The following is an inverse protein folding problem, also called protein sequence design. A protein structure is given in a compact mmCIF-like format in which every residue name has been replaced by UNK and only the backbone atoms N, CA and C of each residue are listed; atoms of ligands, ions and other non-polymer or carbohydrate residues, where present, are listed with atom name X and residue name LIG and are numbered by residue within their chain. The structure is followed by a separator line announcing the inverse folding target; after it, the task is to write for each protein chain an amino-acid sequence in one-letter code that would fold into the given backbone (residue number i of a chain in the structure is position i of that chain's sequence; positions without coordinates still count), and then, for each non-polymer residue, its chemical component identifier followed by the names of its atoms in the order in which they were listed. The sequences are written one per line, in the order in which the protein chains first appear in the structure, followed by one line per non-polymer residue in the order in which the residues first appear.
data_IF_794060924482
#
_entry.id   IF_794060924482
#
_cell.length_a   1.000
_cell.length_b   1.000
_cell.length_c   1.000
_cell.angle_alpha   90.00
_cell.angle_beta   90.00
_cell.angle_gamma   90.00
#
_symmetry.space_group_name_H-M   'P 1'
#
loop_
_entity.id
_entity.type
_entity.pdbx_description
1 polymer ?
#
# COMPACT_ATOMS: atom_id res chain seq x y z
N UNK A 1 -50.00 -15.57 -13.22
CA UNK A 1 -49.00 -14.59 -13.99
C UNK A 1 -48.49 -13.84 -12.97
N UNK A 2 -47.29 -14.43 -12.88
CA UNK A 2 -46.57 -13.82 -12.16
C UNK A 2 -45.06 -13.16 -13.15
N UNK A 3 -44.88 -12.09 -12.62
CA UNK A 3 -43.98 -11.24 -13.83
C UNK A 3 -42.21 -11.36 -13.57
N UNK A 4 -41.89 -11.92 -14.49
CA UNK A 4 -40.16 -12.23 -14.33
C UNK A 4 -39.71 -11.00 -14.58
N UNK A 5 -38.81 -10.64 -13.20
CA UNK A 5 -38.15 -8.65 -13.12
C UNK A 5 -36.88 -9.87 -14.25
N UNK A 6 -36.64 -9.55 -15.65
CA UNK A 6 -35.35 -10.10 -16.05
C UNK A 6 -34.63 -8.92 -14.90
N UNK A 7 -33.52 -9.25 -14.35
CA UNK A 7 -32.02 -8.72 -13.95
C UNK A 7 -31.43 -8.95 -15.42
N UNK A 8 -31.39 -7.60 -15.71
CA UNK A 8 -30.80 -7.13 -17.20
C UNK A 8 -28.76 -7.53 -16.94
N UNK A 9 -28.46 -8.66 -16.71
CA UNK A 9 -27.19 -8.50 -16.65
C UNK A 9 -26.39 -7.17 -17.02
N UNK A 10 -25.53 -6.50 -16.05
CA UNK A 10 -25.28 -5.50 -16.74
C UNK A 10 -24.00 -5.93 -16.88
N UNK A 11 -23.52 -6.53 -18.21
CA UNK A 11 -21.99 -6.76 -18.44
C UNK A 11 -21.51 -5.35 -18.69
N UNK A 12 -20.26 -4.66 -18.16
CA UNK A 12 -19.88 -3.59 -18.22
C UNK A 12 -18.97 -4.14 -19.63
N UNK A 13 -19.07 -3.44 -20.89
CA UNK A 13 -18.59 -3.46 -21.93
C UNK A 13 -17.26 -4.16 -21.99
N UNK A 14 -16.86 -4.90 -22.28
CA UNK A 14 -15.38 -5.59 -22.57
C UNK A 14 -14.83 -4.61 -23.48
N UNK A 15 -14.35 -3.11 -23.36
CA UNK A 15 -13.21 -2.69 -24.11
C UNK A 15 -11.99 -3.39 -23.58
N UNK A 16 -11.23 -3.48 -24.87
CA UNK A 16 -10.07 -3.77 -24.42
C UNK A 16 -9.03 -2.81 -23.17
N UNK A 17 -9.66 -2.45 -22.48
CA UNK A 17 -8.71 -1.32 -21.35
C UNK A 17 -7.47 -1.72 -21.22
N UNK A 18 -6.16 -1.28 -21.21
CA UNK A 18 -4.95 -1.08 -21.01
C UNK A 18 -4.90 -1.81 -19.68
N UNK A 19 -4.52 -2.83 -19.02
CA UNK A 19 -4.70 -2.92 -17.56
C UNK A 19 -4.43 -2.28 -16.83
N UNK A 20 -5.37 -1.76 -15.90
CA UNK A 20 -5.54 -0.31 -15.16
C UNK A 20 -4.61 -1.11 -13.90
N UNK A 21 -3.47 0.14 -13.80
CA UNK A 21 -2.35 -0.78 -12.64
C UNK A 21 -2.57 0.05 -11.51
N UNK A 22 -2.80 -0.47 -10.36
CA UNK A 22 -2.58 -0.38 -8.66
C UNK A 22 -1.40 -0.28 -8.43
N UNK A 23 -0.44 0.45 -7.99
CA UNK A 23 0.63 0.33 -7.39
C UNK A 23 0.01 0.12 -5.48
N UNK A 24 0.53 -1.32 -4.88
CA UNK A 24 -0.33 -1.53 -3.46
C UNK A 24 1.20 -1.42 -2.51
N UNK A 25 1.21 -0.21 -1.44
CA UNK A 25 2.68 0.10 -0.76
C UNK A 25 2.21 -0.27 0.48
N UNK A 26 2.77 -1.48 0.75
CA UNK A 26 2.61 -2.80 2.00
C UNK A 26 4.10 -2.29 2.49
N UNK A 27 4.17 -1.64 3.73
CA UNK A 27 5.37 -2.54 4.35
C UNK A 27 5.91 -3.74 5.09
N UNK A 28 6.83 -4.44 4.98
CA UNK A 28 6.82 -6.07 5.41
C UNK A 28 6.59 -6.30 6.87
N UNK A 29 7.00 -5.68 7.37
CA UNK A 29 7.10 -6.06 8.53
C UNK A 29 5.61 -6.29 9.35
N UNK A 30 5.10 -5.35 8.71
CA UNK A 30 3.09 -6.04 8.74
C UNK A 30 2.69 -6.97 8.22
N UNK A 31 2.94 -8.21 8.29
CA UNK A 31 2.59 -9.61 7.53
C UNK A 31 0.91 -9.24 7.28
N UNK A 32 -0.26 -8.56 7.84
CA UNK A 32 -1.29 -8.16 7.43
C UNK A 32 -1.41 -7.46 6.56
N UNK A 33 -0.52 -6.21 6.06
CA UNK A 33 -0.41 -5.11 5.39
C UNK A 33 0.02 -6.00 3.38
N UNK A 34 0.66 -6.80 3.86
CA UNK A 34 1.42 -7.85 2.56
C UNK A 34 -0.07 -8.80 2.31
N UNK A 35 -0.87 -9.68 3.54
CA UNK A 35 -1.87 -10.31 3.30
C UNK A 35 -2.81 -9.55 2.73
N UNK A 36 -3.44 -8.30 2.64
CA UNK A 36 -4.60 -7.09 2.29
C UNK A 36 -4.04 -7.09 0.98
N UNK A 37 -2.74 -6.60 0.23
CA UNK A 37 -1.89 -6.34 -0.88
C UNK A 37 -2.14 -7.58 -1.49
N UNK A 38 -1.92 -8.82 -1.30
CA UNK A 38 -2.71 -10.19 -1.94
C UNK A 38 -3.96 -10.30 -1.95
N UNK A 39 -4.62 -10.36 -1.01
CA UNK A 39 -6.06 -10.22 -1.48
C UNK A 39 -6.92 -9.33 -2.75
N UNK A 40 -5.99 -8.04 -2.52
CA UNK A 40 -6.49 -7.12 -3.52
C UNK A 40 -6.31 -7.28 -4.40
N UNK A 41 -5.10 -8.03 -4.80
CA UNK A 41 -4.21 -8.12 -6.03
C UNK A 41 -5.45 -9.78 -7.02
N UNK A 42 -6.08 -10.71 -5.71
CA UNK A 42 -6.51 -11.30 -6.44
C UNK A 42 -7.97 -11.23 -6.63
N UNK A 43 -8.37 -10.54 -5.89
CA UNK A 43 -10.12 -9.73 -6.00
C UNK A 43 -9.93 -9.01 -7.32
N UNK A 44 -9.15 -8.23 -7.90
CA UNK A 44 -9.07 -7.09 -8.90
C UNK A 44 -8.47 -7.79 -10.07
N UNK A 45 -7.96 -8.96 -10.30
CA UNK A 45 -6.87 -9.56 -11.45
C UNK A 45 -8.51 -10.12 -12.11
N UNK A 46 -9.13 -10.77 -11.88
CA UNK A 46 -10.51 -11.24 -12.78
C UNK A 46 -11.26 -9.58 -13.61
N UNK A 47 -10.92 -8.86 -12.99
CA UNK A 47 -11.52 -7.20 -13.34
C UNK A 47 -10.59 -7.01 -14.35
N UNK A 48 -9.55 -7.60 -14.74
CA UNK A 48 -8.18 -6.78 -15.37
C UNK A 48 -7.29 -5.98 -14.92
N UNK A 49 -7.75 -5.51 -13.41
CA UNK A 49 -6.93 -4.99 -13.08
C UNK A 49 -5.57 -5.73 -12.63
N UNK A 50 -4.43 -5.29 -12.89
CA UNK A 50 -2.90 -5.10 -12.31
C UNK A 50 -2.69 -4.65 -11.10
N UNK A 51 -2.24 -5.11 -10.09
CA UNK A 51 -1.62 -4.62 -8.28
C UNK A 51 -0.25 -4.67 -8.03
N UNK A 52 0.85 -4.30 -8.45
CA UNK A 52 1.77 -3.84 -8.20
C UNK A 52 2.32 -3.84 -6.92
N UNK A 53 2.73 -4.91 -6.06
CA UNK A 53 2.86 -4.83 -4.35
C UNK A 53 4.59 -4.09 -4.44
N UNK A 54 4.71 -3.22 -3.59
CA UNK A 54 5.26 -2.02 -2.87
C UNK A 54 5.94 -2.47 -1.45
N UNK A 55 7.31 -3.13 -1.35
CA UNK A 55 7.84 -3.13 0.08
C UNK A 55 8.59 -2.61 0.43
N UNK A 56 8.76 -2.73 1.56
CA UNK A 56 10.27 -1.74 1.99
C UNK A 56 11.49 -2.82 2.90
N UNK A 57 11.11 -3.95 2.33
CA UNK A 57 12.27 -5.18 2.94
C UNK A 57 12.56 -6.44 2.01
N UNK A 58 13.51 -6.51 1.33
CA UNK A 58 13.74 -8.34 1.10
C UNK A 58 12.96 -9.55 2.05
N UNK A 59 12.92 -8.96 3.07
CA UNK A 59 12.14 -10.45 3.99
C UNK A 59 10.74 -10.06 3.67
N UNK A 60 9.97 -8.95 3.07
CA UNK A 60 8.39 -8.56 2.51
C UNK A 60 8.49 -9.12 1.31
N UNK A 61 9.38 -9.28 0.60
CA UNK A 61 9.13 -9.64 -1.06
C UNK A 61 9.24 -11.19 -0.95
N UNK A 62 10.53 -11.90 0.36
CA UNK A 62 10.28 -13.13 0.18
C UNK A 62 9.06 -13.65 0.99
N UNK A 63 8.19 -13.53 1.60
CA UNK A 63 7.35 -13.26 2.47
C UNK A 63 5.74 -13.64 1.38
N UNK A 64 6.02 -12.33 0.10
CA UNK A 64 4.92 -12.07 -0.54
C UNK A 64 4.87 -13.17 -1.95
N UNK A 65 6.59 -13.88 -2.04
CA UNK A 65 7.11 -14.81 -2.97
C UNK A 65 6.36 -15.80 -2.79
N UNK A 66 6.59 -16.51 -1.72
CA UNK A 66 5.41 -18.08 -0.98
C UNK A 66 3.91 -17.35 -1.09
N UNK A 67 3.34 -16.39 -1.42
CA UNK A 67 2.32 -16.77 -1.84
C UNK A 67 1.72 -16.50 -3.87
N UNK A 68 2.73 -16.09 -4.48
CA UNK A 68 2.50 -15.92 -5.96
C UNK A 68 2.35 -14.69 -6.02
N UNK A 69 2.41 -13.62 -4.77
CA UNK A 69 2.93 -12.10 -5.12
C UNK A 69 4.82 -11.61 -4.91
N UNK A 70 4.40 -11.22 -6.52
CA UNK A 70 5.83 -10.64 -7.02
C UNK A 70 5.62 -9.29 -6.32
N UNK A 71 6.60 -8.84 -6.03
CA UNK A 71 7.12 -7.47 -5.22
C UNK A 71 8.32 -6.87 -5.29
N UNK A 72 7.97 -5.49 -5.20
CA UNK A 72 9.22 -4.86 -5.59
C UNK A 72 9.82 -4.20 -4.01
N UNK A 73 11.04 -4.22 -4.06
CA UNK A 73 11.27 -2.84 -2.53
C UNK A 73 11.45 -1.52 -3.13
N UNK A 74 10.92 -0.73 -2.62
CA UNK A 74 11.47 1.27 -2.65
C UNK A 74 12.40 1.49 -2.27
N UNK A 75 13.00 0.89 -0.79
CA UNK A 75 13.66 1.23 -0.33
C UNK A 75 13.68 0.58 1.15
N UNK A 76 14.98 0.29 1.67
CA UNK A 76 15.12 0.31 3.01
C UNK A 76 15.39 0.85 4.52
N UNK A 77 15.23 2.16 4.10
CA UNK A 77 14.78 3.39 4.58
C UNK A 77 13.62 3.52 5.61
N UNK A 78 12.33 2.96 5.81
CA UNK A 78 11.84 3.31 6.28
C UNK A 78 11.13 1.97 6.85
N UNK A 79 10.57 1.46 8.24
CA UNK A 79 10.18 0.29 8.42
C UNK A 79 9.63 0.46 9.70
N UNK A 80 8.30 -0.32 10.07
CA UNK A 80 7.90 -0.27 11.41
C UNK A 80 8.38 -1.80 11.82
N UNK A 81 8.91 -1.08 13.01
CA UNK A 81 9.35 -2.41 14.30
C UNK A 81 8.80 -2.90 14.97
N UNK A 82 8.00 -4.43 15.09
CA UNK A 82 7.83 -5.14 15.93
C UNK A 82 8.68 -5.71 17.07
N UNK A 83 7.80 -5.89 17.84
CA UNK A 83 8.40 -6.88 19.00
C UNK A 83 8.70 -9.09 18.45
N UNK A 84 8.91 -9.55 19.55
CA UNK A 84 8.68 -11.03 19.25
C UNK A 84 7.43 -11.05 19.16
N UNK A 85 6.60 -10.92 19.64
CA UNK A 85 4.90 -10.85 20.28
C UNK A 85 4.38 -10.58 18.84
N UNK A 86 4.71 -10.13 17.46
CA UNK A 86 4.27 -9.23 16.64
C UNK A 86 3.68 -7.88 17.09
N UNK A 87 3.83 -6.87 18.56
CA UNK A 87 3.08 -6.29 18.93
C UNK A 87 3.79 -5.07 18.29
N UNK A 88 3.13 -4.12 17.43
CA UNK A 88 4.28 -3.02 16.82
C UNK A 88 5.26 -2.30 18.12
N UNK A 89 6.34 -2.25 18.42
CA UNK A 89 7.44 -1.91 19.65
C UNK A 89 7.33 -0.10 18.80
N UNK A 90 6.36 0.50 19.13
CA UNK A 90 6.16 2.26 19.46
C UNK A 90 7.16 2.62 19.49
N UNK A 91 8.19 2.97 20.50
CA UNK A 91 9.23 3.73 20.59
C UNK A 91 10.24 3.58 19.46
N UNK A 92 10.49 2.24 19.11
CA UNK A 92 11.60 1.70 18.15
C UNK A 92 10.84 2.78 16.32
N UNK A 93 9.76 2.24 16.64
CA UNK A 93 9.06 2.17 15.48
C UNK A 93 9.21 4.11 15.43
N UNK A 94 8.82 4.75 16.37
CA UNK A 94 8.80 6.27 16.76
C UNK A 94 10.08 7.05 16.40
N UNK A 95 11.44 5.83 16.66
CA UNK A 95 12.64 6.24 16.60
C UNK A 95 12.88 6.20 15.20
N UNK A 96 12.76 5.32 14.53
CA UNK A 96 13.00 4.76 13.19
C UNK A 96 11.94 6.12 12.51
N UNK A 97 10.88 6.02 12.45
CA UNK A 97 9.73 7.68 11.59
C UNK A 97 10.66 8.75 11.76
N UNK A 98 11.13 9.05 12.97
CA UNK A 98 12.05 10.28 13.13
C UNK A 98 13.09 10.00 12.77
N UNK A 99 13.70 9.07 12.54
CA UNK A 99 15.26 9.04 11.63
C UNK A 99 15.03 9.13 10.21
N UNK A 100 14.01 8.81 9.35
CA UNK A 100 13.57 9.06 8.53
C UNK A 100 13.52 10.43 8.05
N UNK A 101 12.54 11.12 8.95
CA UNK A 101 11.76 12.46 8.74
C UNK A 101 13.15 13.23 8.94
N UNK A 102 13.77 13.33 9.57
CA UNK A 102 14.96 14.36 10.00
C UNK A 102 16.80 13.84 8.64
N UNK A 103 16.18 12.61 7.60
CA UNK A 103 16.95 12.30 6.76
C UNK A 103 16.34 13.06 5.15
N UNK A 104 15.85 14.19 5.14
CA UNK A 104 15.09 14.83 3.84
C UNK A 104 15.61 13.58 2.69
N UNK A 105 16.74 13.42 2.53
CA UNK A 105 17.07 12.92 1.14
C UNK A 105 16.45 11.60 1.37
N UNK A 106 16.16 10.94 1.95
CA UNK A 106 15.81 9.76 1.94
C UNK A 106 14.54 9.67 1.52
N UNK A 107 13.61 10.08 1.95
CA UNK A 107 12.11 10.75 1.95
C UNK A 107 12.04 11.25 0.38
N UNK A 108 12.92 11.85 -0.45
CA UNK A 108 13.22 12.47 -1.57
C UNK A 108 13.52 11.45 -2.52
N UNK A 109 14.24 10.45 -2.09
CA UNK A 109 14.77 9.65 -3.06
C UNK A 109 13.59 8.60 -3.36
N UNK A 110 13.56 8.29 -1.88
CA UNK A 110 11.49 7.19 -2.05
C UNK A 110 10.39 7.98 -2.81
N UNK A 111 10.61 9.39 -3.03
CA UNK A 111 9.50 9.92 -3.64
C UNK A 111 9.75 10.14 -5.24
N UNK A 112 10.98 10.85 -5.14
CA UNK A 112 11.37 10.41 -6.82
C UNK A 112 11.11 8.72 -7.55
N UNK A 113 11.59 7.70 -6.69
CA UNK A 113 11.67 6.87 -7.19
C UNK A 113 9.57 6.35 -7.43
N UNK A 114 9.22 6.53 -6.75
CA UNK A 114 7.64 6.20 -6.41
C UNK A 114 6.89 7.44 -7.75
N UNK A 115 7.53 8.68 -7.93
CA UNK A 115 7.15 9.38 -9.00
C UNK A 115 7.80 8.66 -10.40
N UNK A 116 8.76 8.09 -10.72
CA UNK A 116 8.94 7.19 -11.60
C UNK A 116 8.36 5.95 -11.39
N UNK A 117 7.95 5.29 -10.48
CA UNK A 117 7.71 3.79 -10.64
C UNK A 117 6.02 3.61 -11.09
N UNK A 118 5.47 4.72 -10.27
CA UNK A 118 4.15 4.71 -10.45
C UNK A 118 3.32 5.55 -11.53
N UNK A 119 4.26 6.69 -11.85
CA UNK A 119 3.81 7.27 -12.95
C UNK A 119 2.33 7.14 -13.72
N UNK A 120 2.17 5.77 -14.27
CA UNK A 120 1.22 5.13 -15.44
C UNK A 120 0.01 4.50 -14.21
N UNK A 121 0.07 4.56 -12.86
CA UNK A 121 -0.45 3.71 -12.33
C UNK A 121 -1.86 4.74 -12.19
N UNK A 122 -3.18 3.99 -12.11
CA UNK A 122 -4.21 4.54 -12.27
C UNK A 122 -4.52 5.18 -10.56
N UNK A 123 -4.23 4.36 -9.56
CA UNK A 123 -3.82 4.25 -8.08
C UNK A 123 -2.88 4.38 -6.99
N UNK A 124 -2.22 4.42 -6.60
CA UNK A 124 -1.51 4.35 -5.16
C UNK A 124 -2.22 4.22 -3.89
N UNK A 125 -1.88 2.57 -3.37
CA UNK A 125 -2.83 2.53 -1.97
C UNK A 125 -1.51 2.54 -0.96
N UNK A 126 -1.95 3.48 -0.40
CA UNK A 126 -0.78 3.86 0.96
C UNK A 126 -1.57 2.99 2.01
N UNK A 127 -0.96 1.36 2.04
CA UNK A 127 -1.65 0.79 3.34
C UNK A 127 -0.79 0.64 4.79
N UNK A 128 0.28 1.30 4.68
CA UNK A 128 1.38 1.29 5.91
C UNK A 128 2.14 2.85 6.11
N UNK A 129 1.13 4.11 6.04
CA UNK A 129 1.42 5.35 6.28
C UNK A 129 3.01 5.27 5.86
N UNK A 130 3.19 5.23 4.64
CA UNK A 130 4.99 5.51 4.35
C UNK A 130 5.06 6.93 4.35
N UNK A 131 5.99 7.52 4.97
CA UNK A 131 5.76 9.06 4.80
C UNK A 131 6.32 9.53 3.90
N UNK A 132 6.79 8.85 2.59
CA UNK A 132 7.02 9.34 1.29
C UNK A 132 5.23 9.79 0.71
N UNK A 133 4.64 8.63 0.91
CA UNK A 133 3.32 9.07 0.37
C UNK A 133 2.33 10.10 1.43
N UNK A 134 2.30 10.45 2.66
CA UNK A 134 2.43 11.40 2.93
C UNK A 134 2.69 12.82 2.85
N UNK A 135 4.05 12.99 2.38
CA UNK A 135 4.75 13.86 1.86
C UNK A 135 4.43 14.55 0.49
N UNK A 136 4.41 13.40 0.00
CA UNK A 136 3.40 13.68 -1.44
C UNK A 136 2.35 14.16 -1.61
N UNK A 137 1.45 13.90 -0.65
CA UNK A 137 -0.20 14.36 -0.30
C UNK A 137 0.15 15.59 -0.16
N UNK A 138 1.02 16.11 0.85
CA UNK A 138 0.90 17.46 1.42
C UNK A 138 1.74 18.51 0.38
N UNK A 139 2.50 17.92 -0.40
CA UNK A 139 3.52 18.87 -1.18
C UNK A 139 2.20 19.18 -2.37
N UNK A 140 1.22 18.23 -2.60
CA UNK A 140 0.82 18.45 -3.95
C UNK A 140 1.16 17.82 -4.90
N UNK A 141 2.09 17.19 -5.30
CA UNK A 141 3.18 16.49 -5.91
C UNK A 141 1.66 16.00 -7.12
N UNK A 142 2.55 15.56 -8.11
CA UNK A 142 1.74 14.73 -9.42
C UNK A 142 1.20 13.46 -9.00
N UNK A 143 1.45 12.89 -8.15
CA UNK A 143 0.85 11.35 -7.47
C UNK A 143 -0.36 11.74 -6.76
N UNK A 144 -0.56 12.74 -5.69
CA UNK A 144 -1.67 13.25 -5.03
C UNK A 144 -2.97 12.71 -5.12
N UNK A 145 -3.25 13.52 -6.49
CA UNK A 145 -5.01 12.99 -6.78
C UNK A 145 -4.80 11.40 -6.95
N UNK A 146 -3.74 10.64 -6.62
CA UNK A 146 -3.49 8.77 -6.88
C UNK A 146 -3.89 7.86 -5.70
N UNK A 147 -3.41 9.01 -4.51
CA UNK A 147 -2.80 8.56 -3.58
C UNK A 147 -4.15 8.15 -2.53
N UNK A 148 -4.59 7.20 -2.05
CA UNK A 148 -5.90 6.16 -0.84
C UNK A 148 -4.50 6.11 0.17
N UNK A 149 -4.90 6.35 1.04
CA UNK A 149 -4.00 6.06 2.31
C UNK A 149 -5.42 5.10 3.08
N UNK A 150 -4.62 4.23 3.53
CA UNK A 150 -5.27 3.22 4.30
C UNK A 150 -5.52 2.54 5.53
N UNK A 151 -6.09 3.05 6.53
CA UNK A 151 -5.99 2.69 8.09
C UNK A 151 -7.01 1.58 8.61
N UNK A 152 -6.54 0.63 9.32
CA UNK A 152 -6.88 -0.37 9.71
C UNK A 152 -7.57 0.52 11.27
N UNK A 153 -8.89 -0.16 11.69
CA UNK A 153 -9.94 0.21 12.75
C UNK A 153 -8.45 0.17 13.99
N UNK A 154 -8.17 -0.96 14.11
CA UNK A 154 -7.01 -1.29 15.14
C UNK A 154 -5.89 -0.57 15.52
N UNK A 155 -5.32 0.03 14.61
CA UNK A 155 -4.11 1.20 14.19
C UNK A 155 -5.32 2.56 15.51
N UNK A 156 -6.34 2.81 15.31
CA UNK A 156 -7.15 3.84 16.06
C UNK A 156 -6.99 3.57 17.50
N UNK A 157 -7.58 2.77 17.47
CA UNK A 157 -7.32 2.15 19.54
C UNK A 157 -5.86 2.61 19.95
N UNK A 158 -4.88 1.75 19.02
CA UNK A 158 -3.87 1.68 19.27
C UNK A 158 -2.82 3.19 19.40
N UNK A 159 -3.37 4.22 18.28
CA UNK A 159 -3.07 5.80 18.71
C UNK A 159 -3.53 6.17 19.80
N UNK A 160 -4.89 5.89 20.02
CA UNK A 160 -5.82 6.81 21.27
C UNK A 160 -5.23 5.96 22.72
N UNK A 161 -4.49 4.75 22.52
CA UNK A 161 -3.86 4.19 24.08
C UNK A 161 -2.76 4.82 23.54
N UNK A 162 -1.82 5.25 22.90
CA UNK A 162 -0.76 6.23 23.26
C UNK A 162 -1.06 7.46 23.22
N UNK A 163 -2.10 8.41 23.11
CA UNK A 163 -2.63 9.79 23.50
C UNK A 163 -2.73 9.69 24.96
N UNK A 164 -2.93 9.11 25.57
CA UNK A 164 -3.37 8.66 27.18
C UNK A 164 -2.18 8.48 28.10
#
# INVERSE_FOLDING_TARGET
MRDAVNIAEDRHPSSARARERIVYLAVAEGRGHLMRAQLAARLLAPEGIAVDVVTTSDAGVAFAAEFGLPSTVISDSYRLIYDDRQNLARMRTRAMTMSYLLAPTRCLRDLAWLEGYAHDAALIVNDSFHPALLAASLAGTRLADRIVHVHGENTRQAVEDSAG
#
